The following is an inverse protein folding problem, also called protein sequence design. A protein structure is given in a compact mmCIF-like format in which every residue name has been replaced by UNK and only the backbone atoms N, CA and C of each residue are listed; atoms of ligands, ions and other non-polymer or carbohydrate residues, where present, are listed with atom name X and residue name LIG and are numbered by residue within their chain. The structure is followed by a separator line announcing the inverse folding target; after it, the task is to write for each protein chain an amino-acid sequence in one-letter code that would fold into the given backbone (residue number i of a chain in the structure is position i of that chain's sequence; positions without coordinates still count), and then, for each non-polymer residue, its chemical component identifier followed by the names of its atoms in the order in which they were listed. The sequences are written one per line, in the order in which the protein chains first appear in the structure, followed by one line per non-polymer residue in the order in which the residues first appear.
data_IF_615577248059
#
_entry.id   IF_615577248059
#
_cell.length_a   1.000
_cell.length_b   1.000
_cell.length_c   1.000
_cell.angle_alpha   90.00
_cell.angle_beta   90.00
_cell.angle_gamma   90.00
#
_symmetry.space_group_name_H-M   'P 1'
#
loop_
_entity.id
_entity.type
_entity.pdbx_description
1 polymer ?
#
# COMPACT_ATOMS: atom_id res chain seq x y z
N UNK A 1 -7.56 -1.23 -8.08
CA UNK A 1 -8.63 -0.75 -7.59
C UNK A 1 -9.89 -1.25 -7.47
N UNK A 2 -10.95 -1.13 -7.19
CA UNK A 2 -11.96 -1.71 -7.24
C UNK A 2 -13.38 -0.91 -6.74
N UNK A 3 -14.01 -0.32 -7.23
CA UNK A 3 -14.87 0.18 -7.17
C UNK A 3 -16.55 -0.13 -7.08
N UNK A 4 -17.24 -0.30 -6.09
CA UNK A 4 -18.97 -0.43 -5.55
C UNK A 4 -19.26 0.38 -5.75
N UNK A 5 -20.91 0.71 -5.65
CA UNK A 5 -21.68 2.19 -5.32
C UNK A 5 -21.55 2.77 -4.20
N UNK A 6 -21.12 2.43 -2.98
CA UNK A 6 -20.94 2.50 -1.90
C UNK A 6 -19.37 2.58 -1.20
N UNK A 7 -18.78 1.40 -1.80
CA UNK A 7 -17.15 0.69 -1.70
C UNK A 7 -16.05 1.17 -2.74
N UNK A 8 -15.29 1.68 -1.86
CA UNK A 8 -13.52 1.77 -3.04
C UNK A 8 -12.71 0.78 -1.91
N UNK A 9 -11.97 0.29 -2.57
CA UNK A 9 -10.67 -0.52 -2.45
C UNK A 9 -9.45 0.18 -3.56
N UNK A 10 -9.02 1.01 -2.68
CA UNK A 10 -7.50 1.12 -3.55
C UNK A 10 -6.68 -0.09 -3.48
N UNK A 11 -6.15 -0.21 -4.63
CA UNK A 11 -5.16 -1.46 -4.82
C UNK A 11 -3.91 -1.28 -5.04
N UNK A 12 -2.83 -0.76 -3.87
CA UNK A 12 -1.73 -1.02 -3.67
C UNK A 12 -1.02 -2.24 -4.27
N UNK A 13 0.16 -2.09 -4.92
CA UNK A 13 0.62 -3.43 -5.30
C UNK A 13 1.46 -4.33 -4.18
N UNK A 14 1.52 -5.39 -4.16
CA UNK A 14 2.34 -5.99 -3.30
C UNK A 14 1.79 -6.05 -1.75
N UNK A 15 0.45 -5.67 -1.21
CA UNK A 15 -0.12 -5.38 -0.33
C UNK A 15 -0.76 -6.41 0.00
N UNK A 16 -1.25 -7.93 -0.16
CA UNK A 16 -1.72 -8.33 -0.26
C UNK A 16 -3.52 -8.08 -0.82
N UNK A 17 -3.57 -7.26 -2.27
CA UNK A 17 -4.52 -6.62 -2.57
C UNK A 17 -5.36 -8.06 -3.76
N UNK A 18 -4.82 -9.04 -4.21
CA UNK A 18 -5.15 -9.82 -4.70
C UNK A 18 -6.05 -10.80 -3.88
N UNK A 19 -6.00 -11.08 -2.74
CA UNK A 19 -6.73 -11.36 -1.59
C UNK A 19 -7.70 -10.14 -1.30
N UNK A 20 -7.68 -9.15 -1.04
CA UNK A 20 -8.85 -8.33 -1.31
C UNK A 20 -9.53 -8.73 -2.11
N UNK A 21 -9.04 -8.38 -3.17
CA UNK A 21 -10.39 -8.37 -4.59
C UNK A 21 -10.95 -9.48 -4.32
N UNK A 22 -10.55 -10.59 -4.45
CA UNK A 22 -11.12 -12.30 -4.40
C UNK A 22 -12.36 -12.08 -3.15
N UNK A 23 -11.88 -11.75 -2.12
CA UNK A 23 -12.72 -11.33 -1.02
C UNK A 23 -13.71 -10.30 -1.08
N UNK A 24 -13.81 -9.15 -1.93
CA UNK A 24 -14.74 -8.20 -2.22
C UNK A 24 -15.79 -8.72 -3.35
N UNK A 25 -15.23 -9.80 -4.41
CA UNK A 25 -15.66 -10.38 -5.40
C UNK A 25 -16.79 -11.29 -5.26
N UNK A 26 -16.20 -12.11 -3.86
CA UNK A 26 -17.19 -13.08 -3.78
C UNK A 26 -18.44 -12.53 -2.27
N UNK A 27 -18.26 -11.56 -1.46
CA UNK A 27 -19.17 -11.39 -0.45
C UNK A 27 -19.71 -9.57 -0.86
N UNK A 28 -19.44 -9.00 -1.63
CA UNK A 28 -20.17 -7.52 -1.82
C UNK A 28 -20.91 -8.26 -2.54
N UNK A 29 -22.46 -7.34 -2.23
CA UNK A 29 -23.63 -7.06 -3.13
C UNK A 29 -23.53 -6.41 -4.28
N UNK A 30 -23.94 -6.83 -5.24
CA UNK A 30 -23.98 -6.19 -7.07
C UNK A 30 -22.37 -6.46 -7.41
N UNK A 31 -21.95 -5.70 -8.85
CA UNK A 31 -20.73 -6.07 -9.40
C UNK A 31 -20.19 -4.65 -9.49
N UNK A 32 -19.00 -5.14 -9.53
CA UNK A 32 -17.91 -3.62 -9.41
C UNK A 32 -17.81 -2.51 -10.47
N UNK A 33 -18.56 -0.89 -10.67
CA UNK A 33 -18.89 -0.69 -11.31
C UNK A 33 -17.22 -0.10 -12.15
N UNK A 34 -16.25 -0.42 -11.38
CA UNK A 34 -14.82 -0.24 -12.11
C UNK A 34 -13.93 -1.03 -11.58
N UNK A 35 -13.29 -1.86 -12.46
CA UNK A 35 -11.70 -2.32 -11.91
C UNK A 35 -10.90 -1.72 -12.72
N UNK A 36 -9.60 -1.42 -11.86
CA UNK A 36 -8.50 -1.04 -12.42
C UNK A 36 -7.38 -1.41 -11.21
N UNK A 37 -6.14 -2.43 -12.21
CA UNK A 37 -5.28 -2.83 -11.43
C UNK A 37 -4.57 -1.67 -10.90
N UNK A 38 -4.37 -1.02 -10.24
CA UNK A 38 -3.63 -0.19 -9.23
C UNK A 38 -3.89 0.95 -9.94
N UNK A 39 -5.13 1.24 -9.86
CA UNK A 39 -5.79 2.61 -10.94
C UNK A 39 -5.90 3.53 -9.66
N UNK A 40 -5.51 4.83 -9.87
CA UNK A 40 -5.64 6.16 -9.55
C UNK A 40 -6.72 6.78 -9.84
N UNK A 41 -7.86 6.86 -9.00
CA UNK A 41 -8.98 8.27 -8.64
C UNK A 41 -8.41 9.25 -8.72
N UNK A 42 -9.01 10.41 -9.50
CA UNK A 42 -8.45 12.28 -9.75
C UNK A 42 -9.94 12.75 -8.68
N UNK A 43 -10.97 12.46 -8.12
CA UNK A 43 -11.85 12.69 -6.93
C UNK A 43 -12.62 11.30 -6.90
N UNK A 44 -12.86 11.17 -5.54
CA UNK A 44 -14.46 10.40 -5.33
C UNK A 44 -15.56 10.71 -6.25
N UNK A 45 -15.72 10.07 -6.89
CA UNK A 45 -17.67 10.23 -7.29
C UNK A 45 -18.76 10.92 -7.03
N UNK A 46 -19.02 10.14 -5.28
CA UNK A 46 -19.50 10.51 -4.38
C UNK A 46 -19.00 10.47 -2.98
N UNK A 47 -18.99 11.79 -2.30
CA UNK A 47 -18.33 11.94 -0.87
C UNK A 47 -18.58 10.77 -0.08
N UNK A 48 -19.85 10.35 0.23
CA UNK A 48 -20.14 9.24 1.05
C UNK A 48 -19.57 7.64 0.88
N UNK A 49 -19.29 7.78 -0.76
CA UNK A 49 -18.28 6.14 -0.73
C UNK A 49 -17.23 6.40 0.37
N UNK A 50 -17.56 4.94 0.95
CA UNK A 50 -16.17 4.50 2.08
C UNK A 50 -15.25 3.55 0.97
N UNK A 51 -14.01 4.77 1.33
CA UNK A 51 -12.66 4.38 0.78
C UNK A 51 -11.59 3.62 1.35
N UNK A 52 -10.89 2.40 1.24
CA UNK A 52 -10.26 2.04 1.94
C UNK A 52 -8.63 1.47 1.20
N UNK A 53 -7.46 1.72 1.73
CA UNK A 53 -6.26 0.70 1.25
C UNK A 53 -5.79 0.05 1.74
N UNK A 54 -4.89 -1.02 1.58
CA UNK A 54 -4.17 -1.80 2.06
C UNK A 54 -2.00 -1.33 2.51
N UNK A 55 -2.22 -1.03 3.31
CA UNK A 55 -0.30 -0.62 3.27
C UNK A 55 0.49 -1.95 3.98
N UNK A 56 1.87 -2.14 3.64
CA UNK A 56 2.32 -3.25 4.43
C UNK A 56 4.07 -2.51 4.87
N UNK A 57 4.58 -3.05 5.47
CA UNK A 57 5.60 -2.77 6.00
C UNK A 57 6.93 -2.33 4.80
N UNK A 58 7.39 -1.11 4.52
CA UNK A 58 8.33 -0.90 3.60
C UNK A 58 9.15 -2.04 3.07
N UNK A 59 10.01 -2.70 3.72
CA UNK A 59 11.06 -3.66 4.23
C UNK A 59 10.30 -4.69 2.79
N UNK A 60 9.51 -5.01 3.60
CA UNK A 60 8.16 -6.64 2.87
C UNK A 60 7.67 -5.89 1.43
N UNK A 61 7.55 -4.82 1.43
CA UNK A 61 7.30 -4.65 0.11
C UNK A 61 8.18 -4.49 -0.88
N UNK A 62 9.25 -4.10 -0.90
CA UNK A 62 10.79 -4.23 -1.59
C UNK A 62 11.24 -5.28 -1.52
N UNK A 63 10.86 -6.40 -0.62
CA UNK A 63 11.23 -7.59 -0.59
C UNK A 63 10.39 -8.25 -2.16
N UNK A 64 8.88 -7.90 -1.11
CA UNK A 64 7.87 -8.64 -2.49
C UNK A 64 8.28 -8.39 -3.96
N UNK A 65 8.84 -6.86 -4.04
CA UNK A 65 8.79 -6.54 -5.31
C UNK A 65 10.22 -7.37 -6.46
N UNK A 66 10.86 -7.33 -5.36
CA UNK A 66 12.42 -7.84 -5.83
C UNK A 66 12.13 -9.52 -5.96
N UNK A 67 11.59 -10.27 -5.41
CA UNK A 67 11.16 -11.58 -5.75
C UNK A 67 10.75 -11.49 -6.75
N UNK A 68 9.17 -10.96 -6.57
CA UNK A 68 8.46 -10.66 -8.09
C UNK A 68 9.50 -11.23 -9.53
N UNK A 69 10.29 -9.57 -9.14
CA UNK A 69 10.99 -8.95 -10.35
C UNK A 69 12.12 -10.10 -11.00
N UNK A 70 12.75 -11.22 -9.80
CA UNK A 70 13.52 -12.14 -9.94
C UNK A 70 12.64 -13.37 -10.63
N UNK A 71 11.38 -13.07 -10.46
CA UNK A 71 10.78 -14.46 -11.22
C UNK A 71 10.31 -14.16 -12.68
N UNK A 72 10.75 -12.76 -12.94
CA UNK A 72 10.44 -12.20 -14.57
C UNK A 72 9.35 -11.34 -14.74
N UNK A 73 8.41 -11.17 -13.61
CA UNK A 73 7.14 -10.46 -13.04
C UNK A 73 7.20 -9.10 -12.84
N UNK A 74 6.08 -8.09 -12.84
CA UNK A 74 6.14 -6.64 -12.73
C UNK A 74 6.52 -5.72 -13.72
N UNK A 75 5.60 -4.64 -13.62
CA UNK A 75 6.11 -3.44 -14.32
C UNK A 75 7.86 -3.23 -14.65
N UNK A 76 8.14 -2.54 -13.18
CA UNK A 76 9.29 -2.00 -13.07
C UNK A 76 10.54 -3.15 -13.54
N UNK A 77 10.46 -4.57 -13.23
CA UNK A 77 11.17 -5.19 -13.74
C UNK A 77 11.77 -5.34 -15.84
N UNK A 78 10.60 -5.17 -16.25
CA UNK A 78 10.45 -5.02 -17.50
C UNK A 78 11.14 -3.81 -17.95
N UNK A 79 10.95 -2.53 -17.12
CA UNK A 79 11.43 -1.16 -17.37
C UNK A 79 12.97 -1.54 -17.66
N UNK A 80 13.17 -2.25 -16.07
CA UNK A 80 14.55 -2.18 -15.89
C UNK A 80 15.30 -2.79 -16.53
N UNK A 81 14.81 -4.30 -17.45
CA UNK A 81 15.13 -4.95 -18.12
C UNK A 81 15.74 -4.26 -19.55
N UNK A 82 14.64 -3.41 -19.76
CA UNK A 82 14.97 -2.92 -21.18
C UNK A 82 15.83 -1.40 -21.09
N UNK A 83 16.36 -0.97 -19.62
CA UNK A 83 17.07 0.20 -19.57
C UNK A 83 18.89 -0.56 -19.40
N UNK A 84 18.67 -2.20 -19.56
CA UNK A 84 19.58 -2.56 -19.75
C UNK A 84 20.72 -3.14 -18.47
N UNK A 85 19.83 -2.92 -17.30
CA UNK A 85 19.93 -3.44 -15.65
C UNK A 85 19.27 -4.33 -15.11
N UNK A 86 19.41 -5.69 -16.04
CA UNK A 86 18.81 -7.09 -15.82
C UNK A 86 19.48 -7.50 -14.80
N UNK A 87 20.91 -7.53 -14.61
CA UNK A 87 21.77 -7.77 -13.67
C UNK A 87 21.40 -7.62 -12.42
N UNK A 88 20.46 -6.41 -11.99
CA UNK A 88 20.01 -6.42 -10.78
C UNK A 88 19.11 -7.23 -10.08
N UNK A 89 18.73 -7.93 -10.91
CA UNK A 89 17.55 -9.03 -10.36
C UNK A 89 18.23 -10.66 -10.63
N UNK A 90 20.21 -10.56 -9.75
CA UNK A 90 20.28 -11.26 -9.03
C UNK A 90 19.99 -11.96 -7.85
N UNK A 91 19.38 -13.36 -7.88
CA UNK A 91 18.41 -14.13 -7.05
C UNK A 91 19.68 -14.65 -5.96
N UNK A 92 20.28 -13.71 -5.28
CA UNK A 92 20.88 -13.57 -4.13
C UNK A 92 21.04 -12.72 -3.01
N UNK A 93 21.59 -12.69 -1.86
CA UNK A 93 21.84 -11.42 -0.82
C UNK A 93 22.40 -10.22 -1.07
N UNK A 94 23.36 -10.67 -2.39
CA UNK A 94 24.21 -9.04 -2.80
C UNK A 94 23.33 -8.54 -3.83
N UNK A 95 22.73 -9.53 -4.89
CA UNK A 95 22.04 -9.18 -5.67
C UNK A 95 20.62 -8.34 -4.87
N UNK A 96 19.44 -8.20 -3.87
CA UNK A 96 19.08 -7.70 -3.21
C UNK A 96 19.52 -6.58 -2.80
N UNK A 97 21.21 -6.85 -2.18
CA UNK A 97 21.18 -5.36 -1.71
C UNK A 97 21.66 -4.30 -2.88
N UNK A 98 22.17 -4.63 -3.90
CA UNK A 98 22.64 -4.18 -4.86
C UNK A 98 21.18 -3.54 -6.00
N UNK A 99 19.96 -4.13 -5.36
CA UNK A 99 19.09 -4.07 -6.14
C UNK A 99 18.36 -2.79 -5.28
N UNK A 100 18.30 -2.74 -4.25
CA UNK A 100 18.00 -2.18 -2.74
C UNK A 100 18.97 -0.64 -3.04
N UNK A 101 19.87 -0.38 -2.99
CA UNK A 101 21.02 0.61 -3.52
C UNK A 101 20.30 1.60 -4.36
N UNK A 102 19.94 0.55 -5.58
CA UNK A 102 19.89 1.40 -7.11
C UNK A 102 18.20 1.78 -6.69
N UNK A 103 16.97 1.10 -5.98
CA UNK A 103 15.87 1.67 -6.21
C UNK A 103 15.50 2.90 -5.24
N UNK A 104 16.23 2.62 -4.07
CA UNK A 104 16.09 3.84 -3.10
C UNK A 104 16.97 5.23 -3.30
N UNK A 105 17.77 5.43 -4.05
CA UNK A 105 18.80 6.34 -4.57
C UNK A 105 17.83 7.38 -5.62
N UNK A 106 17.73 8.63 -5.26
CA UNK A 106 16.82 9.21 -5.97
C UNK A 106 16.63 9.70 -7.32
N UNK A 107 18.59 9.80 -7.64
CA UNK A 107 18.99 9.59 -8.82
C UNK A 107 18.37 8.51 -10.20
N UNK A 108 17.81 7.73 -9.40
CA UNK A 108 17.51 6.80 -10.01
C UNK A 108 15.81 6.60 -10.26
N UNK A 109 15.20 7.88 -9.89
CA UNK A 109 13.35 7.47 -9.89
C UNK A 109 12.94 7.62 -11.75
N UNK A 110 13.71 8.07 -12.26
CA UNK A 110 13.03 7.67 -14.00
C UNK A 110 12.93 6.30 -14.38
N UNK A 111 13.55 5.56 -13.91
CA UNK A 111 13.93 4.10 -14.24
C UNK A 111 12.24 3.40 -13.40
N UNK A 112 11.69 3.77 -12.28
CA UNK A 112 10.73 3.61 -11.55
C UNK A 112 10.06 3.54 -11.74
N UNK A 113 9.25 4.50 -12.95
CA UNK A 113 8.27 5.00 -13.46
C UNK A 113 6.75 4.89 -12.57
N UNK A 114 5.63 4.96 -12.90
CA UNK A 114 4.56 5.34 -11.56
C UNK A 114 5.00 6.80 -11.82
N UNK A 115 5.30 7.99 -12.53
CA UNK A 115 5.26 9.15 -12.68
C UNK A 115 6.32 9.68 -11.06
N UNK A 116 6.75 8.68 -10.36
CA UNK A 116 7.62 8.56 -9.22
C UNK A 116 8.43 10.14 -9.53
N UNK A 117 9.44 10.07 -10.65
CA UNK A 117 10.18 11.20 -11.17
C UNK A 117 9.59 12.48 -11.08
N UNK A 118 8.00 12.96 -11.29
CA UNK A 118 7.60 13.71 -11.56
C UNK A 118 7.41 14.32 -10.07
N UNK A 119 7.30 13.49 -9.17
CA UNK A 119 7.08 14.27 -7.41
C UNK A 119 8.60 14.85 -7.04
N UNK A 120 8.08 14.87 -5.89
CA UNK A 120 10.04 15.14 -4.95
C UNK A 120 10.11 14.41 -3.98
N UNK A 121 10.89 13.95 -5.03
CA UNK A 121 11.57 12.47 -4.56
C UNK A 121 12.66 12.42 -3.99
N UNK A 122 13.17 13.52 -3.34
CA UNK A 122 13.80 13.86 -2.13
C UNK A 122 13.11 13.56 -0.90
N UNK A 123 12.10 13.91 -0.81
CA UNK A 123 11.17 13.81 0.64
C UNK A 123 10.84 12.74 0.77
N UNK A 124 10.76 11.95 -0.22
CA UNK A 124 10.14 10.45 0.39
C UNK A 124 10.39 8.69 -0.51
N UNK A 125 10.65 7.69 -0.59
CA UNK A 125 10.99 6.68 -1.53
C UNK A 125 9.90 6.33 -2.35
N UNK A 126 10.32 5.21 -2.89
CA UNK A 126 8.73 4.63 -4.00
C UNK A 126 7.85 4.07 -3.53
N UNK A 127 8.20 3.35 -1.94
CA UNK A 127 6.42 2.69 -2.16
C UNK A 127 5.28 3.77 -1.27
N UNK A 128 6.07 5.02 -0.70
CA UNK A 128 5.36 5.96 0.17
C UNK A 128 4.79 6.75 -0.88
N UNK A 129 5.29 6.62 -2.40
CA UNK A 129 4.63 7.11 -3.49
C UNK A 129 3.45 6.62 -4.09
N UNK A 130 4.07 5.35 -4.28
CA UNK A 130 2.74 4.46 -5.04
C UNK A 130 1.63 4.35 -4.11
N UNK A 131 1.96 4.88 -2.87
CA UNK A 131 0.64 4.48 -1.53
C UNK A 131 -0.27 5.83 -1.77
N UNK A 132 0.47 7.20 -1.71
CA UNK A 132 0.11 8.51 -1.73
C UNK A 132 -0.16 8.81 -3.10
N UNK A 133 0.17 8.33 -3.94
CA UNK A 133 -0.47 8.49 -5.56
C UNK A 133 -1.81 7.46 -5.69
N UNK A 134 -2.33 6.70 -4.23
CA UNK A 134 -3.70 6.30 -4.73
C UNK A 134 -4.34 6.75 -3.79
N UNK A 135 -4.13 7.30 -2.44
CA UNK A 135 -4.74 7.34 -1.46
C UNK A 135 -4.82 9.39 -1.92
N UNK A 136 -4.21 9.90 -2.46
CA UNK A 136 -4.94 11.28 -2.98
C UNK A 136 -5.33 11.48 -4.04
N UNK A 137 -6.76 12.25 -4.10
CA UNK A 137 -6.88 12.46 -5.40
C UNK A 137 -6.56 13.58 -6.32
N UNK A 138 -5.88 12.84 -7.25
CA UNK A 138 -5.40 14.19 -8.47
C UNK A 138 -3.66 14.33 -7.84
N UNK A 139 -3.41 12.92 -7.31
CA UNK A 139 -1.88 13.51 -6.34
C UNK A 139 -0.81 13.19 -7.39
N UNK A 140 -1.02 13.42 -8.46
CA UNK A 140 0.65 13.62 -9.06
C UNK A 140 0.99 15.28 -9.16
N UNK A 141 -0.31 16.01 -9.18
CA UNK A 141 -0.07 17.69 -8.88
C UNK A 141 0.13 18.22 -7.50
N UNK A 142 -0.57 17.36 -6.38
CA UNK A 142 -0.28 18.00 -5.43
C UNK A 142 1.29 17.34 -4.67
N UNK A 143 1.80 15.83 -5.07
CA UNK A 143 3.00 15.82 -4.39
C UNK A 143 3.91 16.30 -5.33
N UNK A 144 4.08 16.77 -6.48
CA UNK A 144 4.88 17.88 -7.41
C UNK A 144 5.24 19.16 -6.45
N UNK A 145 3.91 19.70 -5.76
CA UNK A 145 3.90 20.79 -4.90
C UNK A 145 4.60 20.64 -3.80
N UNK A 146 4.68 19.62 -2.91
CA UNK A 146 4.76 19.59 -1.47
C UNK A 146 6.56 19.91 -1.52
N UNK A 147 6.14 21.24 0.22
CA UNK A 147 7.68 21.39 0.12
C UNK A 147 8.67 20.80 1.24
N UNK A 148 8.23 20.00 2.14
CA UNK A 148 8.69 18.97 2.65
C UNK A 148 7.79 18.12 3.50
N UNK A 149 8.12 17.85 4.83
CA UNK A 149 7.70 16.65 5.30
C UNK A 149 6.53 16.80 6.04
N UNK A 150 6.38 18.12 6.54
CA UNK A 150 4.97 18.71 7.24
C UNK A 150 4.00 19.09 6.13
N UNK A 151 4.64 19.73 5.20
CA UNK A 151 3.40 19.17 4.27
C UNK A 151 2.59 18.75 3.90
N UNK A 152 3.58 17.77 3.76
CA UNK A 152 3.32 16.10 2.98
C UNK A 152 1.88 15.60 4.07
N UNK A 153 1.81 15.57 5.32
CA UNK A 153 1.45 15.31 6.89
C UNK A 153 0.26 16.08 6.37
N UNK A 154 0.26 17.38 6.09
CA UNK A 154 -0.93 18.40 6.35
C UNK A 154 -1.52 17.97 5.07
N UNK A 155 -1.03 17.81 3.84
CA UNK A 155 -1.52 17.17 2.36
C UNK A 155 -2.29 16.02 2.47
N UNK A 156 -1.95 14.56 2.91
CA UNK A 156 -2.76 13.65 3.53
C UNK A 156 -3.82 14.21 4.21
N UNK A 157 -3.58 14.73 5.77
CA UNK A 157 -4.38 14.76 6.37
C UNK A 157 -6.10 15.78 5.96
N UNK A 158 -5.73 16.69 5.20
CA UNK A 158 -6.85 17.28 4.70
C UNK A 158 -7.32 16.64 2.57
N UNK A 159 -6.77 15.82 2.42
CA UNK A 159 -6.83 15.64 1.28
C UNK A 159 -6.85 14.09 0.28
N UNK A 160 -6.31 13.55 1.49
CA UNK A 160 -6.65 11.84 1.03
C UNK A 160 -8.19 11.32 0.79
N UNK A 161 -8.23 10.52 0.69
CA UNK A 161 -9.68 10.14 0.01
C UNK A 161 -9.78 8.98 0.74
N UNK A 162 -9.08 8.58 1.49
CA UNK A 162 -8.71 7.42 2.58
C UNK A 162 -9.39 7.49 3.90
N UNK A 163 -10.37 6.53 3.88
CA UNK A 163 -11.52 6.71 5.32
C UNK A 163 -10.30 5.50 6.60
N UNK A 164 -10.13 4.38 5.68
CA UNK A 164 -9.44 3.75 6.60
C UNK A 164 -8.25 2.78 5.59
N UNK A 165 -6.58 3.02 6.84
CA UNK A 165 -5.65 1.97 6.11
C UNK A 165 -5.62 1.22 6.36
N UNK A 166 -5.76 -0.67 6.26
CA UNK A 166 -5.48 -1.90 6.30
C UNK A 166 -4.29 -2.22 6.83
N UNK A 167 -3.19 -2.80 7.83
CA UNK A 167 -2.23 -3.44 8.38
C UNK A 167 -2.28 -4.99 6.60
N UNK A 168 -1.38 -4.84 6.14
CA UNK A 168 -1.23 -6.08 5.14
C UNK A 168 -0.51 -7.18 6.54
N UNK A 169 -0.27 -6.90 7.24
CA UNK A 169 0.49 -7.84 8.43
C UNK A 169 -0.58 -8.29 9.08
N UNK A 170 -1.82 -7.67 9.58
CA UNK A 170 -3.22 -8.23 10.02
C UNK A 170 -4.15 -7.99 9.24
N UNK A 171 -3.85 -8.34 7.71
CA UNK A 171 -5.12 -8.43 7.02
C UNK A 171 -6.06 -9.06 6.85
N UNK A 172 -6.44 -10.30 7.46
CA UNK A 172 -7.39 -11.00 7.71
C UNK A 172 -8.40 -10.40 9.27
N UNK A 173 -7.69 -9.84 10.10
CA UNK A 173 -8.32 -8.98 11.48
C UNK A 173 -8.81 -7.97 10.44
N UNK A 174 -8.21 -7.07 10.02
CA UNK A 174 -8.57 -5.57 9.75
C UNK A 174 -9.70 -5.83 8.88
N UNK A 175 -9.50 -7.07 7.66
CA UNK A 175 -10.91 -6.81 6.43
C UNK A 175 -12.10 -7.63 7.51
N UNK A 176 -11.87 -8.50 8.97
CA UNK A 176 -13.00 -9.18 9.68
C UNK A 176 -13.60 -7.70 10.43
N UNK A 177 -12.66 -6.54 10.67
CA UNK A 177 -13.26 -5.67 11.27
C UNK A 177 -14.27 -4.42 10.80
N UNK A 178 -13.76 -4.22 9.28
CA UNK A 178 -13.69 -3.12 8.29
C UNK A 178 -15.43 -4.58 7.73
N UNK A 179 -15.51 -5.62 7.74
CA UNK A 179 -16.37 -6.59 7.48
C UNK A 179 -18.07 -6.74 8.30
N UNK A 180 -17.51 -6.47 9.47
CA UNK A 180 -18.06 -6.15 11.10
C UNK A 180 -19.09 -4.48 10.96
N UNK A 181 -18.15 -3.92 10.45
CA UNK A 181 -19.03 -2.48 10.41
C UNK A 181 -19.33 -1.62 9.07
N UNK A 182 -18.13 -1.30 8.06
CA UNK A 182 -18.09 -0.51 7.16
C UNK A 182 -18.55 -0.98 5.70
N UNK A 183 -18.59 -2.00 5.91
CA UNK A 183 -18.68 -3.57 4.55
C UNK A 183 -19.98 -3.55 5.24
N UNK A 184 -20.58 -3.90 5.80
CA UNK A 184 -21.44 -4.70 6.69
C UNK A 184 -22.85 -4.90 5.78
N UNK A 185 -22.89 -3.21 5.73
CA UNK A 185 -24.58 -2.95 4.92
C UNK A 185 -24.20 -3.58 3.52
N UNK A 186 -23.13 -3.43 2.68
CA UNK A 186 -22.94 -3.61 1.52
C UNK A 186 -22.57 -5.32 1.25
N UNK A 187 -22.16 -5.72 2.00
CA UNK A 187 -21.77 -7.46 1.94
C UNK A 187 -23.39 -8.21 1.82
N UNK A 188 -23.26 -9.51 0.73
CA UNK A 188 -24.23 -10.23 0.94
C UNK A 188 -24.82 -10.99 1.97
N UNK A 189 -23.72 -11.52 2.36
CA UNK A 189 -24.27 -12.28 3.86
C UNK A 189 -22.86 -12.12 4.49
N UNK A 190 -23.08 -10.98 5.48
CA UNK A 190 -21.85 -10.70 6.92
C UNK A 190 -21.28 -11.72 7.30
N UNK A 191 -22.38 -13.04 7.82
CA UNK A 191 -21.15 -13.91 8.64
C UNK A 191 -21.02 -14.75 7.89
N UNK A 192 -20.93 -15.29 6.73
CA UNK A 192 -20.62 -15.68 5.42
C UNK A 192 -19.14 -15.33 5.61
N UNK A 193 -18.98 -14.05 5.15
CA UNK A 193 -17.87 -13.26 4.75
C UNK A 193 -16.84 -13.32 5.96
N UNK A 194 -17.48 -13.44 7.28
CA UNK A 194 -16.44 -13.29 8.51
C UNK A 194 -16.08 -14.69 8.30
N UNK A 195 -16.94 -15.88 8.49
CA UNK A 195 -16.47 -16.91 8.74
C UNK A 195 -15.17 -17.69 7.51
N UNK A 196 -15.62 -17.34 6.36
CA UNK A 196 -14.64 -17.02 5.04
C UNK A 196 -12.80 -16.19 5.15
N UNK A 197 -12.98 -15.53 6.38
CA UNK A 197 -11.42 -14.51 6.74
C UNK A 197 -10.97 -15.56 8.21
N UNK A 198 -12.01 -16.00 8.78
CA UNK A 198 -11.56 -17.09 9.65
C UNK A 198 -11.09 -18.67 9.43
N UNK A 199 -12.27 -19.02 8.45
CA UNK A 199 -11.55 -19.99 7.86
C UNK A 199 -9.99 -20.98 7.44
N UNK A 200 -9.33 -21.90 7.61
CA UNK A 200 -7.96 -22.08 8.65
C UNK A 200 -7.64 -21.92 6.22
N UNK A 201 -6.66 -21.05 6.16
CA UNK A 201 -6.50 -20.56 4.97
C UNK A 201 -5.33 -21.86 4.24
N UNK A 202 -5.78 -22.61 3.60
CA UNK A 202 -5.05 -23.61 2.47
C UNK A 202 -3.73 -22.53 2.55
N UNK A 203 -2.60 -23.25 2.51
CA UNK A 203 -1.70 -22.63 2.46
C UNK A 203 -0.80 -21.94 1.08
N UNK A 204 -1.25 -21.32 0.61
CA UNK A 204 -1.26 -20.78 -0.89
C UNK A 204 -0.22 -19.15 -0.62
N UNK A 205 -0.01 -19.55 1.21
CA UNK A 205 1.10 -18.36 1.35
C UNK A 205 2.32 -18.71 0.15
N UNK A 206 2.68 -17.36 -0.59
CA UNK A 206 3.62 -17.55 -1.21
C UNK A 206 4.90 -17.60 -0.60
N UNK A 207 5.95 -19.02 -1.12
CA UNK A 207 6.60 -19.48 -0.30
C UNK A 207 7.76 -18.19 -0.18
N UNK A 208 8.04 -17.95 0.90
CA UNK A 208 8.62 -17.11 1.24
C UNK A 208 10.15 -17.58 1.37
N UNK A 209 10.70 -17.29 -0.10
CA UNK A 209 12.48 -17.66 -0.81
C UNK A 209 12.83 -17.99 0.49
N UNK A 210 14.41 -18.34 0.44
CA UNK A 210 15.12 -17.79 1.83
C UNK A 210 15.47 -16.30 1.21
N UNK A 211 15.67 -15.82 -0.10
CA UNK A 211 16.22 -14.43 -0.34
C UNK A 211 14.94 -13.65 -0.05
N UNK A 212 13.79 -14.03 0.38
CA UNK A 212 13.14 -12.78 1.29
C UNK A 212 13.28 -12.62 2.58
N UNK A 213 14.42 -13.65 3.75
CA UNK A 213 14.66 -13.17 5.08
C UNK A 213 15.23 -12.14 4.82
N UNK A 214 14.73 -11.27 5.74
CA UNK A 214 15.26 -10.23 6.33
C UNK A 214 16.39 -9.71 7.14
N UNK A 215 16.72 -10.92 7.73
CA UNK A 215 18.57 -11.10 8.14
C UNK A 215 19.39 -11.33 7.28
N UNK A 216 19.09 -11.41 6.01
CA UNK A 216 19.83 -10.84 5.40
C UNK A 216 20.06 -9.44 4.29
N UNK A 217 19.16 -8.91 4.49
CA UNK A 217 19.25 -7.35 4.31
C UNK A 217 20.12 -6.56 5.67
N UNK A 218 21.55 -5.53 4.59
CA UNK A 218 22.87 -4.75 5.05
C UNK A 218 21.38 -4.05 6.28
N UNK A 219 21.57 -3.81 7.51
CA UNK A 219 20.88 -2.93 8.45
C UNK A 219 21.25 -1.23 7.88
N UNK A 220 22.07 -1.11 7.00
CA UNK A 220 22.88 -0.25 6.72
C UNK A 220 21.01 0.47 5.93
N UNK A 221 20.59 -0.33 4.96
CA UNK A 221 19.79 -0.25 3.96
C UNK A 221 18.50 -0.61 4.41
N UNK A 222 18.12 -0.95 6.00
CA UNK A 222 16.97 -0.86 6.96
C UNK A 222 16.86 0.17 6.70
N UNK A 223 17.79 1.21 7.80
CA UNK A 223 17.93 2.44 8.07
C UNK A 223 17.99 3.50 6.86
N UNK A 224 18.27 3.00 5.70
CA UNK A 224 18.05 4.27 4.37
C UNK A 224 16.15 4.03 4.27
N UNK A 225 15.80 2.65 4.12
CA UNK A 225 14.06 2.03 3.48
C UNK A 225 13.81 2.93 4.46
N UNK A 226 13.98 2.65 5.93
CA UNK A 226 12.95 3.67 7.24
C UNK A 226 13.02 5.45 6.76
N UNK A 227 14.63 5.95 6.81
CA UNK A 227 14.45 7.14 6.17
C UNK A 227 13.79 7.56 5.25
N UNK A 228 14.05 6.92 3.55
CA UNK A 228 12.99 7.60 2.66
C UNK A 228 11.96 6.62 2.86
N UNK A 229 11.04 5.68 3.73
CA UNK A 229 9.85 5.54 3.44
C UNK A 229 9.25 5.90 4.62
N UNK A 230 9.33 7.26 5.59
CA UNK A 230 9.36 7.80 6.87
C UNK A 230 7.90 7.99 7.14
N UNK A 231 7.01 8.26 6.18
CA UNK A 231 5.76 8.58 6.14
C UNK A 231 4.67 7.29 6.27
N UNK A 232 5.01 6.24 5.73
CA UNK A 232 4.52 4.84 5.87
C UNK A 232 5.10 4.32 7.61
N UNK A 233 5.87 4.48 7.88
CA UNK A 233 6.35 4.04 9.02
C UNK A 233 5.76 4.90 10.26
N UNK A 234 5.62 6.22 9.82
CA UNK A 234 4.59 7.03 10.69
C UNK A 234 3.63 6.62 10.71
N UNK A 235 3.12 7.06 9.42
CA UNK A 235 1.47 6.64 9.26
C UNK A 235 0.69 5.23 10.09
N UNK A 236 1.56 4.39 9.57
CA UNK A 236 1.47 2.96 10.36
C UNK A 236 2.13 2.25 11.91
N UNK A 237 2.73 3.61 12.44
CA UNK A 237 3.53 3.32 13.75
C UNK A 237 4.85 2.27 13.59
N UNK A 238 5.09 1.81 12.23
CA UNK A 238 6.37 0.58 12.49
C UNK A 238 7.33 1.63 13.13
N UNK A 239 7.86 0.76 13.86
CA UNK A 239 9.05 0.57 14.75
C UNK A 239 10.28 1.02 13.99
N UNK A 240 10.65 2.17 14.59
CA UNK A 240 12.83 2.29 13.56
C UNK A 240 13.83 1.74 14.19
N UNK A 241 14.61 0.58 13.55
CA UNK A 241 15.20 -0.49 13.52
C UNK A 241 15.72 -0.73 15.04
N UNK A 242 15.56 -1.98 15.62
CA UNK A 242 16.55 -2.56 16.84
C UNK A 242 15.49 -2.51 17.91
N UNK A 243 14.26 -2.44 17.92
CA UNK A 243 13.28 -2.33 18.96
C UNK A 243 11.97 -3.56 19.10
N UNK A 244 12.77 -3.92 17.80
CA UNK A 244 11.70 -5.47 17.68
C UNK A 244 12.02 -6.60 18.54
N UNK A 245 12.16 -6.48 19.75
CA UNK A 245 12.75 -7.39 20.29
C UNK A 245 11.92 -7.60 21.84
N UNK A 246 10.75 -6.87 21.33
CA UNK A 246 9.97 -6.67 22.96
C UNK A 246 8.49 -6.03 22.93
N UNK A 247 7.72 -7.20 22.27
CA UNK A 247 6.06 -6.92 22.26
C UNK A 247 5.48 -5.56 21.45
N UNK A 248 6.69 -4.54 21.00
CA UNK A 248 5.89 -3.95 20.10
C UNK A 248 4.92 -4.43 18.99
N UNK A 249 4.75 -5.28 18.04
CA UNK A 249 4.51 -6.28 17.51
C UNK A 249 2.53 -6.12 17.65
N UNK A 250 2.74 -5.95 19.04
CA UNK A 250 0.79 -6.43 19.26
C UNK A 250 0.15 -4.91 19.26
N UNK A 251 1.05 -4.34 19.40
CA UNK A 251 0.13 -2.63 19.94
C UNK A 251 -0.11 -2.03 18.21
N UNK A 252 0.06 -2.46 17.01
CA UNK A 252 -0.40 -2.36 15.86
C UNK A 252 -1.58 -2.21 15.36
N UNK A 253 -2.46 -1.69 14.93
CA UNK A 253 -4.07 -1.40 14.86
C UNK A 253 -4.24 -2.33 13.42
N UNK A 254 -5.10 -3.04 13.43
CA UNK A 254 -5.32 -3.95 11.84
C UNK A 254 -5.59 -2.88 11.13
N UNK A 255 -6.51 -2.10 11.53
CA UNK A 255 -7.28 -1.04 10.85
C UNK A 255 -6.86 0.69 11.58
N UNK A 256 -6.04 1.20 10.51
CA UNK A 256 -5.89 2.61 10.71
C UNK A 256 -7.33 3.46 9.78
N UNK A 257 -8.04 4.43 11.49
CA UNK A 257 -9.33 5.42 10.91
C UNK A 257 -8.58 6.82 10.44
N UNK A 258 -8.46 6.87 9.19
CA UNK A 258 -7.99 8.15 8.47
C UNK A 258 -9.44 8.78 8.64
N UNK A 259 -9.47 10.39 9.52
CA UNK A 259 -10.18 11.31 10.12
C UNK A 259 -10.38 12.06 8.99
N UNK A 260 -11.36 11.63 7.76
CA UNK A 260 -11.59 12.47 6.81
C UNK A 260 -12.61 13.54 6.68
N UNK A 261 -12.59 14.44 6.62
CA UNK A 261 -13.67 15.67 6.38
C UNK A 261 -15.10 14.46 5.84
N UNK A 262 -15.64 14.18 5.84
CA UNK A 262 -17.11 13.74 5.83
C UNK A 262 -17.56 15.57 5.59
N UNK A 263 -17.76 16.07 5.02
CA UNK A 263 -18.89 16.76 4.25
C UNK A 263 -19.80 16.82 4.28
N UNK A 264 -20.61 17.00 5.51
CA UNK A 264 -21.75 17.03 6.00
C UNK A 264 -22.30 17.74 5.44
N UNK A 265 -23.82 16.98 4.40
CA UNK A 265 -24.36 17.62 3.34
C UNK A 265 -25.62 18.35 3.81
N UNK A 266 -25.26 18.84 5.04
CA UNK A 266 -26.74 19.41 5.64
C UNK A 266 -26.09 20.81 5.73
N UNK A 267 -26.12 21.62 4.90
CA UNK A 267 -26.17 23.68 4.96
C UNK A 267 -26.17 24.01 4.09
N UNK A 268 -27.20 23.69 3.03
CA UNK A 268 -27.39 24.77 2.20
C UNK A 268 -28.66 24.53 1.33
N UNK A 269 -29.50 24.90 2.23
CA UNK A 269 -30.89 25.81 2.20
C UNK A 269 -30.85 27.06 3.09
N UNK A 270 -30.65 27.97 1.89
CA UNK A 270 -30.80 29.52 1.88
C UNK A 270 -31.28 29.99 0.86
#
# INVERSE_FOLDING_TARGET
MVEYEHVCYLDVQKTGSTFVQSFLERHMRGEPLRVMKHGRIASRADPETFCFITCRRPLDLYLSLFSSGCDGRGALRRRLVRAGLSDLYERTPGGLARWLEFVLEERNASFLGEGYADGRVELYGFQTHRFLSLALGGAAAKLSKAEGSDDLRRLFARRTIVDAVLSTERLDEGLAELARTDLRPHLVDADAALAALQAPKRLNVSTHDELTDVAGVPEALVRQIERREWFLHELMGYARGGEEASGAHERRPAVLRVATRRRSATGATG
#
